data_IF_276898147685
#
_entry.id   IF_276898147685
#
_cell.length_a   1.000
_cell.length_b   1.000
_cell.length_c   1.000
_cell.angle_alpha   90.00
_cell.angle_beta   90.00
_cell.angle_gamma   90.00
#
_symmetry.space_group_name_H-M   'P 1'
#
loop_
_entity.id
_entity.type
_entity.pdbx_description
1 polymer ?
#
# COMPACT_ATOMS: atom_id res chain seq x y z
N UNK A 1 -55.98 -42.23 22.44
CA UNK A 1 -56.74 -41.36 23.43
C UNK A 1 -55.44 -40.81 24.29
N UNK A 2 -55.49 -39.32 24.71
CA UNK A 2 -54.50 -38.66 25.51
C UNK A 2 -53.76 -40.05 26.33
N UNK A 3 -52.89 -38.92 27.36
CA UNK A 3 -51.87 -38.14 27.02
C UNK A 3 -50.84 -38.18 28.48
N UNK A 4 -49.25 -37.97 28.32
CA UNK A 4 -48.59 -37.57 29.59
C UNK A 4 -48.25 -38.13 29.98
N UNK A 5 -47.11 -38.57 30.52
CA UNK A 5 -46.54 -38.10 32.27
C UNK A 5 -44.88 -38.51 32.05
N UNK A 6 -44.22 -37.25 32.39
CA UNK A 6 -43.05 -37.28 32.21
C UNK A 6 -41.46 -37.46 31.70
N UNK A 7 -40.87 -36.40 31.19
CA UNK A 7 -39.51 -36.59 32.16
C UNK A 7 -38.97 -35.49 32.42
N UNK A 8 -38.39 -35.86 34.08
CA UNK A 8 -37.84 -34.74 34.63
C UNK A 8 -36.40 -34.53 33.66
N UNK A 9 -35.87 -33.12 33.40
CA UNK A 9 -34.80 -32.81 33.47
C UNK A 9 -34.61 -31.23 33.70
N UNK A 10 -33.51 -31.09 34.55
CA UNK A 10 -33.19 -30.14 35.44
C UNK A 10 -31.95 -30.01 34.93
N UNK A 11 -31.68 -29.12 33.66
CA UNK A 11 -30.01 -28.18 34.56
C UNK A 11 -30.19 -27.19 33.39
N UNK A 12 -30.55 -26.26 33.82
CA UNK A 12 -30.18 -24.40 33.70
C UNK A 12 -28.53 -24.59 33.80
N UNK A 13 -27.85 -24.30 32.84
CA UNK A 13 -26.21 -24.15 32.69
C UNK A 13 -26.11 -22.26 33.04
N UNK A 14 -25.93 -21.74 33.90
CA UNK A 14 -25.36 -20.64 33.67
C UNK A 14 -24.12 -20.71 32.88
N UNK A 15 -23.69 -20.61 31.76
CA UNK A 15 -22.45 -20.22 31.57
C UNK A 15 -22.41 -18.32 31.41
N UNK A 16 -21.98 -17.93 33.02
CA UNK A 16 -21.85 -16.87 32.79
C UNK A 16 -20.20 -16.85 32.58
N UNK A 17 -19.64 -16.95 31.15
CA UNK A 17 -18.09 -17.16 31.21
C UNK A 17 -18.26 -16.39 29.28
N UNK A 18 -18.16 -14.82 29.77
CA UNK A 18 -17.35 -14.15 28.93
C UNK A 18 -15.51 -14.56 28.81
N UNK A 19 -15.61 -14.80 27.40
CA UNK A 19 -14.49 -14.04 26.58
C UNK A 19 -15.15 -13.87 25.11
N UNK A 20 -15.83 -12.70 25.61
CA UNK A 20 -15.50 -11.78 23.72
C UNK A 20 -14.75 -11.49 23.39
N UNK A 21 -13.64 -12.76 23.17
CA UNK A 21 -12.34 -12.56 22.00
C UNK A 21 -12.70 -12.82 21.03
N UNK A 22 -13.53 -11.61 20.56
CA UNK A 22 -13.02 -10.77 19.51
C UNK A 22 -12.32 -9.69 18.87
N UNK A 23 -11.01 -9.84 19.07
CA UNK A 23 -10.08 -10.14 18.12
C UNK A 23 -10.68 -10.13 16.45
N UNK A 24 -11.81 -8.95 16.58
CA UNK A 24 -11.20 -8.02 15.01
C UNK A 24 -11.18 -6.63 15.48
N UNK A 25 -9.21 -6.54 16.00
CA UNK A 25 -8.33 -5.63 15.20
C UNK A 25 -8.49 -6.06 14.22
N UNK A 26 -8.94 -5.19 13.85
CA UNK A 26 -9.30 -4.27 11.99
C UNK A 26 -8.43 -4.00 12.41
N UNK A 27 -6.96 -4.12 12.22
CA UNK A 27 -5.89 -3.51 11.86
C UNK A 27 -6.18 -3.42 10.08
N UNK A 28 -7.32 -2.44 10.22
CA UNK A 28 -7.39 -1.35 8.72
C UNK A 28 -5.70 -1.54 8.52
N UNK A 29 -6.00 -2.14 7.04
CA UNK A 29 -4.27 -2.31 6.72
C UNK A 29 -4.19 -1.34 5.84
N UNK A 30 -4.11 -0.29 6.34
CA UNK A 30 -3.92 1.11 4.99
C UNK A 30 -2.70 0.96 4.29
N UNK A 31 -2.63 -0.42 3.64
CA UNK A 31 -1.58 -0.86 2.93
C UNK A 31 -2.11 -0.07 1.73
N UNK A 32 -1.96 0.62 0.69
CA UNK A 32 -2.50 1.34 -0.39
C UNK A 32 -2.36 0.63 -1.46
N UNK A 33 -3.35 0.59 -2.72
CA UNK A 33 -3.66 0.37 -3.99
C UNK A 33 -2.34 -0.94 -4.33
N UNK A 34 -2.66 -2.28 -4.58
CA UNK A 34 -1.80 -3.04 -4.99
C UNK A 34 -1.01 -2.06 -6.36
N UNK A 35 -0.22 -2.55 -7.38
CA UNK A 35 0.97 -3.74 -6.50
C UNK A 35 1.90 -2.97 -4.90
N UNK A 36 2.35 -4.02 -4.55
CA UNK A 36 2.56 -3.24 -3.08
C UNK A 36 4.70 -3.13 -3.76
N UNK A 37 5.05 -1.88 -3.25
CA UNK A 37 6.06 -1.50 -3.87
C UNK A 37 7.16 -1.86 -2.83
N UNK A 38 8.38 -2.20 -3.28
CA UNK A 38 9.07 -2.54 -2.17
C UNK A 38 9.90 -1.58 -1.36
N UNK A 39 10.72 -1.16 -0.65
CA UNK A 39 10.73 -0.18 0.05
C UNK A 39 11.79 1.30 -0.48
N UNK A 40 12.68 0.23 -0.96
CA UNK A 40 13.54 0.68 -2.46
C UNK A 40 12.77 1.24 -3.48
N UNK A 41 12.07 0.59 -4.05
CA UNK A 41 11.05 0.99 -5.15
C UNK A 41 10.33 2.28 -4.74
N UNK A 42 10.11 2.16 -3.87
CA UNK A 42 9.52 3.62 -2.76
C UNK A 42 9.87 4.82 -2.51
N UNK A 43 10.93 4.53 -2.07
CA UNK A 43 12.31 5.67 -2.39
C UNK A 43 12.48 5.83 -3.58
N UNK A 44 12.48 5.16 -4.89
CA UNK A 44 12.75 5.43 -6.68
C UNK A 44 11.96 6.36 -6.51
N UNK A 45 10.78 6.02 -6.73
CA UNK A 45 9.17 6.79 -6.51
C UNK A 45 9.45 7.72 -6.29
N UNK A 46 9.64 8.56 -5.03
CA UNK A 46 9.51 9.29 -4.19
C UNK A 46 10.56 10.18 -4.77
N UNK A 47 12.10 9.84 -5.09
CA UNK A 47 12.84 10.76 -5.78
C UNK A 47 12.89 10.94 -7.28
N UNK A 48 12.19 10.38 -8.13
CA UNK A 48 11.52 10.76 -9.51
C UNK A 48 10.52 11.70 -9.22
N UNK A 49 9.49 11.09 -8.31
CA UNK A 49 8.23 12.37 -8.43
C UNK A 49 8.80 14.11 -8.13
N UNK A 50 10.09 13.96 -6.85
CA UNK A 50 10.68 15.19 -6.35
C UNK A 50 11.40 15.85 -7.73
N UNK A 51 11.63 15.29 -8.84
CA UNK A 51 12.60 15.82 -9.84
C UNK A 51 11.55 15.86 -11.33
N UNK A 52 10.19 15.89 -11.02
CA UNK A 52 9.03 16.01 -12.19
C UNK A 52 8.76 14.91 -12.50
N UNK A 53 8.54 14.14 -11.57
CA UNK A 53 7.77 12.88 -12.26
C UNK A 53 8.19 12.36 -13.72
N UNK A 54 9.48 12.39 -14.40
CA UNK A 54 10.21 12.02 -15.60
C UNK A 54 11.79 12.15 -15.22
N UNK A 55 12.32 11.44 -15.99
CA UNK A 55 13.91 11.07 -15.74
C UNK A 55 14.66 10.24 -16.75
N UNK A 56 15.32 10.26 -17.55
CA UNK A 56 16.17 9.76 -18.41
C UNK A 56 16.55 8.31 -17.67
N UNK A 57 16.58 7.48 -18.12
CA UNK A 57 16.92 5.93 -17.49
C UNK A 57 18.16 5.66 -17.84
N UNK A 58 18.74 6.41 -18.08
CA UNK A 58 20.58 6.22 -18.01
C UNK A 58 21.15 7.13 -16.83
N UNK A 59 20.01 8.12 -16.12
CA UNK A 59 19.88 8.68 -14.95
C UNK A 59 19.59 8.06 -13.61
N UNK A 60 18.54 7.13 -13.85
CA UNK A 60 17.78 6.62 -12.65
C UNK A 60 18.83 5.72 -12.37
N UNK A 61 19.38 4.64 -13.53
CA UNK A 61 20.07 3.85 -13.57
C UNK A 61 21.59 3.97 -12.85
N UNK A 62 22.21 4.97 -13.04
CA UNK A 62 23.42 5.74 -12.67
C UNK A 62 23.27 6.14 -11.10
N UNK A 63 22.05 6.18 -10.48
CA UNK A 63 21.89 6.89 -9.25
C UNK A 63 21.13 5.82 -8.41
N UNK A 64 20.81 4.58 -8.83
CA UNK A 64 20.26 3.67 -8.00
C UNK A 64 21.13 2.37 -8.43
N UNK A 65 22.03 1.91 -9.25
CA UNK A 65 22.95 1.25 -9.91
C UNK A 65 23.80 1.39 -7.79
N UNK A 66 24.41 1.76 -7.31
CA UNK A 66 25.04 1.87 -5.91
C UNK A 66 24.01 1.43 -4.63
N UNK A 67 22.92 1.29 -5.12
CA UNK A 67 21.85 0.80 -4.16
C UNK A 67 21.79 -0.80 -4.48
N UNK A 68 21.92 -1.18 -5.43
CA UNK A 68 21.65 -2.61 -6.15
C UNK A 68 20.31 -2.61 -6.62
N UNK A 69 19.59 -1.51 -7.09
CA UNK A 69 18.07 -1.29 -7.40
C UNK A 69 17.91 -1.79 -9.15
N UNK A 70 17.98 -2.50 -9.71
CA UNK A 70 17.37 -2.64 -10.97
C UNK A 70 15.93 -1.96 -11.84
N UNK A 71 16.38 -0.82 -12.11
CA UNK A 71 15.43 0.20 -12.94
C UNK A 71 14.52 -0.58 -13.29
N UNK A 72 14.92 -0.85 -14.71
CA UNK A 72 14.11 -1.80 -15.99
C UNK A 72 13.09 -2.97 -15.29
N UNK A 73 13.82 -3.55 -14.01
CA UNK A 73 13.15 -5.16 -13.59
C UNK A 73 12.07 -3.94 -13.06
N UNK A 74 12.38 -3.34 -11.90
CA UNK A 74 11.11 -2.76 -11.10
C UNK A 74 10.09 -2.00 -11.49
N UNK A 75 10.50 -0.95 -13.02
CA UNK A 75 9.20 -0.26 -13.75
C UNK A 75 8.57 -1.59 -14.50
N UNK A 76 9.30 -2.99 -15.09
CA UNK A 76 8.51 -3.89 -15.31
C UNK A 76 7.81 -4.43 -14.68
N UNK A 77 8.33 -4.48 -13.35
CA UNK A 77 7.41 -5.19 -12.68
C UNK A 77 6.11 -4.39 -11.91
N UNK A 78 6.07 -3.45 -11.88
CA UNK A 78 5.09 -2.74 -11.96
C UNK A 78 3.93 -2.32 -12.55
N UNK A 79 2.71 -1.95 -12.63
CA UNK A 79 1.84 -1.58 -13.70
C UNK A 79 2.56 -0.36 -14.43
N UNK A 80 2.10 -0.76 -15.70
CA UNK A 80 2.57 0.41 -16.96
C UNK A 80 1.50 1.38 -16.69
N UNK A 81 0.23 1.78 -16.24
CA UNK A 81 -0.32 2.49 -15.67
C UNK A 81 0.07 3.19 -14.67
N UNK A 82 1.09 3.17 -13.90
CA UNK A 82 1.80 3.39 -12.82
C UNK A 82 3.17 3.83 -12.88
N UNK A 83 3.80 3.78 -13.74
CA UNK A 83 4.87 3.61 -14.15
C UNK A 83 5.43 3.00 -15.35
N UNK A 84 6.23 4.20 -16.40
CA UNK A 84 6.66 2.78 -17.59
C UNK A 84 8.00 3.43 -17.95
N UNK A 85 8.30 2.89 -18.80
CA UNK A 85 9.43 3.47 -19.59
C UNK A 85 8.95 3.97 -21.13
N UNK A 86 9.35 5.36 -21.75
CA UNK A 86 9.01 5.68 -22.91
C UNK A 86 10.48 6.09 -24.09
N UNK A 87 9.91 6.15 -24.93
CA UNK A 87 10.91 6.88 -25.80
C UNK A 87 10.55 8.08 -25.91
N UNK A 88 11.46 9.65 -25.58
CA UNK A 88 11.24 10.94 -25.95
C UNK A 88 12.77 11.15 -26.51
N UNK A 89 12.25 11.73 -27.84
CA UNK A 89 13.61 12.64 -28.54
C UNK A 89 14.39 11.41 -28.55
N UNK A 90 14.08 10.15 -28.51
CA UNK A 90 15.57 9.20 -29.15
C UNK A 90 16.24 8.66 -27.77
N UNK A 91 15.63 9.22 -26.55
CA UNK A 91 16.23 8.59 -25.29
C UNK A 91 15.55 7.84 -24.94
N UNK A 92 15.64 7.05 -24.02
CA UNK A 92 14.26 6.09 -22.99
C UNK A 92 14.57 7.06 -21.62
N UNK A 93 13.34 7.54 -21.39
CA UNK A 93 12.88 8.02 -20.14
C UNK A 93 11.75 7.19 -19.03
N UNK A 94 11.90 6.84 -17.67
CA UNK A 94 10.86 7.07 -16.94
C UNK A 94 9.93 8.02 -16.75
N UNK A 95 8.60 7.37 -16.89
CA UNK A 95 7.43 8.27 -16.21
C UNK A 95 6.85 7.76 -15.64
N UNK A 96 6.57 8.67 -14.37
CA UNK A 96 5.72 8.57 -13.60
C UNK A 96 4.08 8.60 -13.97
N UNK A 97 3.53 7.86 -14.41
CA UNK A 97 1.79 8.49 -14.74
C UNK A 97 0.97 8.52 -13.79
N UNK A 98 0.66 7.43 -12.08
CA UNK A 98 0.00 7.75 -11.08
C UNK A 98 0.80 8.14 -10.18
N UNK A 99 1.03 9.52 -10.33
CA UNK A 99 0.78 10.38 -8.90
C UNK A 99 0.91 10.24 -7.19
N UNK A 100 -0.79 9.95 -7.68
CA UNK A 100 -1.38 9.72 -6.40
C UNK A 100 -1.38 8.56 -5.87
N UNK A 101 -0.64 7.24 -6.74
CA UNK A 101 -0.29 5.90 -6.08
C UNK A 101 0.70 6.14 -5.42
N UNK A 102 1.82 6.92 -6.20
CA UNK A 102 2.94 7.10 -5.82
C UNK A 102 2.99 7.87 -4.34
N UNK A 103 2.04 8.79 -3.50
CA UNK A 103 2.05 9.75 -2.78
C UNK A 103 1.84 8.95 -1.52
N UNK A 104 0.66 7.66 -2.14
CA UNK A 104 -0.12 7.13 -1.04
C UNK A 104 1.35 6.16 -0.43
N UNK A 105 2.10 5.62 -1.31
CA UNK A 105 3.24 4.94 -0.83
C UNK A 105 4.17 5.59 -0.31
N UNK A 106 4.64 6.69 -0.57
CA UNK A 106 5.35 7.66 0.36
C UNK A 106 4.76 8.15 1.33
N UNK A 107 3.67 8.44 1.89
CA UNK A 107 2.82 8.64 2.75
C UNK A 107 3.25 7.32 3.72
N UNK A 108 2.91 6.36 3.23
CA UNK A 108 2.64 5.02 4.21
C UNK A 108 4.53 4.10 4.22
N UNK A 109 5.77 5.16 3.69
CA UNK A 109 6.41 4.66 4.20
C UNK A 109 7.37 5.98 4.94
N UNK A 110 6.70 6.95 5.23
CA UNK A 110 6.95 8.20 5.78
C UNK A 110 8.16 9.10 4.80
N UNK A 111 8.36 8.72 4.07
CA UNK A 111 9.44 9.21 2.59
C UNK A 111 8.71 10.23 2.13
N UNK A 112 7.19 10.99 2.91
CA UNK A 112 6.82 12.26 2.17
C UNK A 112 5.59 12.66 3.76
N UNK A 113 6.28 13.68 3.75
CA UNK A 113 5.24 14.71 5.02
C UNK A 113 4.52 15.96 4.16
N UNK A 114 3.15 14.92 4.15
CA UNK A 114 2.00 15.81 3.61
C UNK A 114 1.78 17.19 3.98
N UNK A 115 2.23 17.94 2.54
CA UNK A 115 2.38 19.06 2.50
C UNK A 115 1.12 20.10 2.89
N UNK A 116 -0.23 19.31 3.13
CA UNK A 116 -1.35 19.89 3.16
C UNK A 116 -1.47 20.06 4.49
N UNK A 117 -1.39 20.48 5.86
CA UNK A 117 -2.03 20.90 6.63
C UNK A 117 -2.95 21.92 6.07
N UNK A 118 -4.19 22.11 5.66
CA UNK A 118 -5.09 23.43 5.55
C UNK A 118 -5.79 22.90 6.54
N UNK A 119 -5.58 23.53 7.90
CA UNK A 119 -6.01 23.96 9.39
C UNK A 119 -7.60 24.49 8.84
N UNK A 120 -8.31 23.82 8.62
CA UNK A 120 -9.24 24.09 8.47
C UNK A 120 -9.71 25.26 9.68
N UNK A 121 -9.49 26.82 9.67
CA UNK A 121 -10.01 27.51 10.68
C UNK A 121 -10.96 27.69 11.33
N UNK A 122 -11.63 26.42 12.05
CA UNK A 122 -13.61 26.89 12.64
C UNK A 122 -13.62 28.14 13.21
#
# INVERSE_FOLDING_TARGET
MPDSSKPVESKEYDTDSNPDSDFDSVSESTEPFPPTPSYQTTEFIAWLKKRGAIRKLSECMRKWESEGLDIEYTVNSLSPEIIAIYRSRGEKVVFLKNKVWADRWMIFHDLEVPHHKHKKKI
#
